data_IF_627459476473
#
_entry.id   IF_627459476473
#
_cell.length_a   1.000
_cell.length_b   1.000
_cell.length_c   1.000
_cell.angle_alpha   90.00
_cell.angle_beta   90.00
_cell.angle_gamma   90.00
#
_symmetry.space_group_name_H-M   'P 1'
#
loop_
_entity.id
_entity.type
_entity.pdbx_description
1 polymer ?
#
# COMPACT_ATOMS: atom_id res chain seq x y z
N UNK A 1 6.46 -2.13 1.55
CA UNK A 1 7.29 -2.97 1.23
C UNK A 1 8.31 -3.63 1.83
N UNK A 2 9.52 -3.08 1.22
CA UNK A 2 11.03 -2.96 1.67
C UNK A 2 11.04 -3.06 3.54
N UNK A 3 10.50 -2.22 3.82
CA UNK A 3 10.79 -2.30 5.37
C UNK A 3 9.92 -3.32 6.47
N UNK A 4 9.05 -3.67 5.49
CA UNK A 4 8.02 -4.92 5.95
C UNK A 4 8.81 -5.98 5.61
N UNK A 5 10.11 -6.47 4.43
CA UNK A 5 10.54 -7.02 3.90
C UNK A 5 11.81 -7.42 5.53
N UNK A 6 11.99 -6.32 5.51
CA UNK A 6 13.29 -6.06 6.62
C UNK A 6 12.66 -6.15 8.31
N UNK A 7 11.62 -5.99 8.45
CA UNK A 7 11.06 -6.50 9.73
C UNK A 7 10.42 -7.98 10.54
N UNK A 8 9.35 -8.34 9.05
CA UNK A 8 8.72 -9.80 8.93
C UNK A 8 9.58 -11.05 8.28
N UNK A 9 10.32 -10.02 7.42
CA UNK A 9 10.88 -11.16 6.29
C UNK A 9 10.03 -11.64 4.93
N UNK A 10 10.84 -12.59 4.29
CA UNK A 10 9.84 -12.86 2.84
C UNK A 10 8.77 -13.39 3.05
N UNK A 11 8.95 -14.49 3.99
CA UNK A 11 8.20 -15.44 3.74
C UNK A 11 6.65 -15.22 4.41
N UNK A 12 6.75 -13.99 5.36
CA UNK A 12 5.51 -13.23 5.76
C UNK A 12 4.82 -12.76 4.51
N UNK A 13 5.53 -11.53 3.98
CA UNK A 13 5.23 -10.71 2.75
C UNK A 13 4.71 -11.67 1.83
N UNK A 14 5.33 -12.72 1.37
CA UNK A 14 4.44 -13.52 0.60
C UNK A 14 3.36 -14.38 0.77
N UNK A 15 3.42 -14.45 2.14
CA UNK A 15 1.99 -14.58 1.98
C UNK A 15 0.49 -13.48 2.07
N UNK A 16 1.49 -12.32 2.12
CA UNK A 16 0.67 -11.32 2.57
C UNK A 16 -0.09 -10.53 1.10
N UNK A 17 1.18 -10.57 0.14
CA UNK A 17 0.97 -10.26 -1.44
C UNK A 17 0.61 -11.41 -2.05
N UNK A 18 -0.09 -10.79 -3.37
CA UNK A 18 -0.06 -12.05 -4.36
C UNK A 18 1.04 -12.10 -5.26
N UNK A 19 1.24 -12.27 -6.63
CA UNK A 19 1.67 -12.69 -7.33
C UNK A 19 2.37 -11.43 -7.77
N UNK A 20 1.75 -10.47 -8.20
CA UNK A 20 2.38 -8.94 -8.22
C UNK A 20 3.16 -8.66 -7.05
N UNK A 21 3.26 -8.56 -6.54
CA UNK A 21 4.07 -8.23 -5.26
C UNK A 21 4.68 -9.33 -4.80
N UNK A 22 4.71 -10.54 -5.07
CA UNK A 22 5.72 -11.88 -5.15
C UNK A 22 6.87 -10.91 -6.14
N UNK A 23 7.10 -10.57 -7.46
CA UNK A 23 7.67 -10.36 -8.22
C UNK A 23 8.48 -8.80 -7.49
N UNK A 24 7.93 -8.23 -7.18
CA UNK A 24 8.79 -7.31 -6.33
C UNK A 24 9.82 -7.73 -5.15
N UNK A 25 9.09 -8.52 -4.96
CA UNK A 25 9.76 -9.40 -3.45
C UNK A 25 10.62 -10.33 -4.25
N UNK A 26 10.63 -10.81 -5.54
CA UNK A 26 12.36 -11.92 -5.86
C UNK A 26 12.99 -10.48 -6.43
N UNK A 27 12.96 -9.09 -6.97
CA UNK A 27 13.82 -8.23 -6.81
C UNK A 27 14.67 -7.73 -5.75
N UNK A 28 13.63 -7.77 -5.10
CA UNK A 28 14.50 -7.53 -3.25
C UNK A 28 15.00 -8.65 -2.82
N UNK A 29 14.74 -9.97 -3.48
CA UNK A 29 15.57 -11.28 -2.55
C UNK A 29 16.89 -11.20 -3.64
N UNK A 30 16.84 -11.07 -4.83
CA UNK A 30 17.77 -11.31 -5.59
C UNK A 30 18.58 -9.86 -5.40
N UNK A 31 18.30 -8.67 -5.45
CA UNK A 31 19.01 -7.16 -5.11
C UNK A 31 20.29 -7.84 -3.40
N UNK A 32 19.47 -8.24 -2.17
CA UNK A 32 19.77 -8.77 -1.09
C UNK A 32 21.08 -9.78 -1.52
N UNK A 33 20.63 -11.09 -2.61
CA UNK A 33 21.80 -11.95 -2.60
C UNK A 33 22.93 -11.53 -3.04
N UNK A 34 22.20 -10.05 -3.86
CA UNK A 34 24.02 -9.88 -4.64
C UNK A 34 24.35 -8.94 -3.82
N UNK A 35 24.27 -8.47 -2.30
CA UNK A 35 25.04 -7.86 -1.76
C UNK A 35 24.74 -6.05 -2.29
N UNK A 36 23.57 -6.09 -2.55
CA UNK A 36 23.38 -4.77 -3.27
C UNK A 36 23.41 -3.31 -2.26
N UNK A 37 23.22 -2.50 -2.04
CA UNK A 37 23.39 -1.44 -0.96
C UNK A 37 21.57 -1.28 -1.16
N UNK A 38 20.91 -0.68 0.23
CA UNK A 38 19.61 -0.44 0.23
C UNK A 38 19.10 0.26 -0.36
N UNK A 39 19.89 1.16 -0.69
CA UNK A 39 18.90 2.58 -1.94
C UNK A 39 19.01 1.98 -3.01
N UNK A 40 20.03 1.27 -3.81
CA UNK A 40 20.02 0.39 -5.13
C UNK A 40 18.39 -0.46 -4.63
N UNK A 41 18.63 -1.66 -3.77
CA UNK A 41 17.37 -2.49 -3.76
C UNK A 41 15.94 -1.51 -3.70
N UNK A 42 15.68 -0.83 -3.25
CA UNK A 42 14.83 0.32 -3.25
C UNK A 42 14.12 0.61 -4.33
N UNK A 43 15.59 1.00 -5.24
CA UNK A 43 15.37 1.64 -6.60
C UNK A 43 15.02 0.93 -7.73
N UNK A 44 15.55 -0.21 -7.52
CA UNK A 44 14.78 -1.43 -8.31
C UNK A 44 13.35 -1.58 -7.61
N UNK A 45 12.95 -2.23 -6.61
CA UNK A 45 11.84 -1.93 -6.20
C UNK A 45 10.83 -1.65 -7.00
N UNK A 46 10.91 0.03 -6.79
CA UNK A 46 10.05 1.14 -7.06
C UNK A 46 9.90 0.95 -8.29
N UNK A 47 10.89 0.55 -9.57
CA UNK A 47 10.80 0.17 -10.47
C UNK A 47 10.11 -0.86 -11.44
N UNK A 48 10.32 -1.88 -10.54
CA UNK A 48 9.36 -3.39 -10.47
C UNK A 48 7.73 -2.79 -10.48
N UNK A 49 7.58 -2.16 -9.20
CA UNK A 49 5.92 -1.85 -8.95
C UNK A 49 5.72 -0.74 -10.15
N UNK A 50 6.32 0.49 -10.80
CA UNK A 50 5.53 0.91 -11.74
C UNK A 50 5.73 0.07 -13.13
N UNK A 51 6.37 -0.62 -13.11
CA UNK A 51 6.22 -1.68 -14.25
C UNK A 51 5.12 -2.59 -14.52
N UNK A 52 4.59 -2.77 -13.52
CA UNK A 52 3.66 -3.50 -13.01
C UNK A 52 2.42 -3.21 -12.89
N UNK A 53 2.34 -1.77 -12.62
CA UNK A 53 1.45 -0.97 -12.12
C UNK A 53 1.02 -0.97 -10.55
N UNK A 54 1.39 -0.25 -9.94
CA UNK A 54 1.22 0.55 -8.53
C UNK A 54 -0.18 -0.64 -7.64
N UNK A 55 -1.07 0.07 -8.26
CA UNK A 55 -2.18 -0.32 -7.99
C UNK A 55 -2.38 -1.91 -8.08
N UNK A 56 -1.67 -2.77 -8.91
CA UNK A 56 -1.66 -4.06 -9.31
C UNK A 56 -0.82 -4.70 -8.21
N UNK A 57 0.28 -4.04 -7.51
CA UNK A 57 0.37 -4.68 -6.45
C UNK A 57 -0.23 -4.28 -5.48
N UNK A 58 -0.11 -3.28 -4.93
CA UNK A 58 -0.94 -2.83 -3.47
C UNK A 58 -2.16 -1.81 -3.88
N UNK A 59 -3.52 -2.38 -3.31
CA UNK A 59 -4.83 -1.44 -3.36
C UNK A 59 -4.47 -0.06 -2.48
N UNK A 60 -3.67 -0.12 -1.91
CA UNK A 60 -3.21 1.21 -1.20
C UNK A 60 -2.17 1.79 -1.72
N UNK A 61 -2.08 1.67 -3.38
CA UNK A 61 -1.16 2.66 -3.90
C UNK A 61 -1.51 2.79 -5.15
N UNK A 62 -1.29 4.25 -5.78
CA UNK A 62 -1.60 4.24 -6.95
C UNK A 62 -0.61 4.96 -7.38
N UNK A 63 -0.70 6.07 -8.63
CA UNK A 63 -0.30 7.17 -8.88
C UNK A 63 -0.62 8.39 -8.54
N UNK A 64 0.11 9.02 -7.66
CA UNK A 64 -0.58 10.41 -7.27
C UNK A 64 -1.01 11.62 -7.56
N UNK A 65 -0.24 11.43 -9.27
CA UNK A 65 -0.87 12.40 -9.97
C UNK A 65 -2.12 12.78 -10.20
N UNK A 66 -2.90 11.01 -10.02
CA UNK A 66 -4.25 10.68 -10.31
C UNK A 66 -4.97 10.57 -9.23
N UNK A 67 -4.04 9.82 -8.34
CA UNK A 67 -4.89 9.28 -7.05
C UNK A 67 -4.17 9.03 -6.37
N UNK A 68 -4.48 9.33 -5.21
CA UNK A 68 -4.19 9.45 -3.27
C UNK A 68 -4.93 8.83 -3.28
N UNK A 69 -4.19 7.57 -2.18
CA UNK A 69 -4.78 6.57 -1.13
C UNK A 69 -4.63 7.02 0.11
N UNK A 70 -5.28 6.80 1.48
CA UNK A 70 -5.07 7.26 2.82
C UNK A 70 -5.57 5.64 3.54
N UNK A 71 -4.83 5.57 4.38
CA UNK A 71 -5.22 4.51 5.40
C UNK A 71 -5.26 5.05 6.67
N UNK A 72 -6.50 5.80 7.21
CA UNK A 72 -6.50 5.94 8.33
C UNK A 72 -6.74 4.74 9.80
N UNK A 73 -5.99 4.88 10.62
CA UNK A 73 -6.45 4.15 11.65
C UNK A 73 -7.18 4.35 12.45
N UNK A 74 -8.43 3.32 12.54
CA UNK A 74 -9.58 3.40 13.47
C UNK A 74 -9.47 3.90 14.55
N UNK A 75 -8.18 3.62 15.55
CA UNK A 75 -8.13 4.06 16.78
C UNK A 75 -7.45 5.27 16.82
N UNK A 76 -7.23 5.83 15.56
CA UNK A 76 -6.33 7.24 15.63
C UNK A 76 -8.07 8.45 15.59
N UNK A 77 -8.78 7.64 15.32
CA UNK A 77 -10.00 8.40 15.35
C UNK A 77 -10.85 8.32 16.68
N UNK A 78 -11.46 9.62 17.45
CA UNK A 78 -11.63 9.92 18.36
C UNK A 78 -13.38 9.59 18.36
N UNK A 79 -14.20 10.06 17.45
CA UNK A 79 -15.28 10.41 17.06
C UNK A 79 -15.50 9.69 15.41
N UNK A 80 -15.57 8.33 15.22
CA UNK A 80 -15.73 7.53 14.24
C UNK A 80 -16.74 7.61 13.59
N UNK A 81 -18.28 8.15 14.07
CA UNK A 81 -19.22 8.46 13.74
C UNK A 81 -19.45 9.50 12.57
N UNK A 82 -18.94 10.81 13.52
CA UNK A 82 -18.71 12.16 12.55
C UNK A 82 -17.65 11.72 11.57
N UNK A 83 -16.80 11.37 11.75
CA UNK A 83 -15.66 11.21 10.80
C UNK A 83 -16.25 10.38 9.58
N UNK A 84 -17.13 9.16 9.50
CA UNK A 84 -17.43 8.56 8.30
C UNK A 84 -18.98 9.12 7.86
N UNK A 85 -19.40 9.88 8.53
CA UNK A 85 -20.47 11.01 8.11
C UNK A 85 -20.02 12.30 7.38
N UNK A 86 -18.67 12.80 7.88
CA UNK A 86 -18.07 13.62 6.95
C UNK A 86 -17.30 13.55 5.87
N UNK A 87 -16.74 12.10 5.75
CA UNK A 87 -16.08 11.41 4.58
C UNK A 87 -17.13 10.88 3.49
N UNK A 88 -18.78 10.24 3.85
CA UNK A 88 -19.47 10.15 2.95
C UNK A 88 -20.23 11.64 2.68
N UNK A 89 -19.91 12.71 2.90
CA UNK A 89 -20.76 13.70 2.53
C UNK A 89 -19.43 14.65 1.72
N UNK A 90 -18.28 14.06 1.73
CA UNK A 90 -17.56 14.98 1.00
C UNK A 90 -17.50 14.47 -0.97
N UNK A 91 -17.91 15.22 -1.74
CA UNK A 91 -17.73 14.91 -3.17
C UNK A 91 -15.98 14.58 -3.93
N UNK A 92 -14.73 15.02 -3.19
CA UNK A 92 -13.54 14.67 -3.01
C UNK A 92 -13.38 13.23 -3.18
N UNK A 93 -14.02 12.62 -2.40
CA UNK A 93 -13.73 11.29 -2.52
C UNK A 93 -14.48 10.39 -2.98
N UNK A 94 -13.74 9.49 -3.85
CA UNK A 94 -14.19 8.79 -4.86
C UNK A 94 -14.88 7.58 -4.24
N UNK A 95 -13.69 6.82 -3.08
CA UNK A 95 -14.04 5.39 -2.45
C UNK A 95 -14.02 5.86 -1.41
N UNK A 96 -14.53 5.07 -0.13
CA UNK A 96 -14.51 4.70 1.02
C UNK A 96 -14.39 3.37 1.73
N UNK A 97 -13.89 2.93 2.18
CA UNK A 97 -13.94 1.49 2.48
C UNK A 97 -14.01 1.53 4.47
N UNK A 98 -14.57 1.04 4.95
CA UNK A 98 -14.43 0.95 6.29
C UNK A 98 -13.96 -0.28 7.19
N UNK A 99 -13.94 -0.26 8.50
CA UNK A 99 -13.11 -1.40 9.44
C UNK A 99 -14.53 -2.40 9.12
N UNK A 100 -16.21 -2.32 9.08
CA UNK A 100 -17.05 -2.92 9.06
C UNK A 100 -16.90 -3.67 7.41
N UNK A 101 -15.74 -3.46 6.67
CA UNK A 101 -16.01 -3.81 5.09
C UNK A 101 -14.90 -4.96 5.29
N UNK A 102 -14.31 -5.51 5.56
CA UNK A 102 -12.90 -6.14 5.89
C UNK A 102 -11.94 -5.60 5.42
N UNK A 103 -11.35 -4.08 5.64
CA UNK A 103 -10.53 -3.78 5.41
C UNK A 103 -10.29 -3.33 7.32
N UNK A 104 -8.83 -3.47 7.62
CA UNK A 104 -8.54 -3.25 9.42
C UNK A 104 -8.46 -1.72 9.23
N UNK A 105 -8.26 -0.77 8.44
CA UNK A 105 -8.27 0.90 8.00
C UNK A 105 -9.83 1.25 7.70
N UNK A 106 -9.50 2.58 7.80
CA UNK A 106 -10.72 3.94 6.47
C UNK A 106 -9.72 4.01 5.93
N UNK A 107 -9.78 3.24 4.69
CA UNK A 107 -9.42 3.61 3.33
C UNK A 107 -10.00 4.35 2.58
N UNK A 108 -9.59 5.41 1.74
CA UNK A 108 -9.99 6.77 1.67
C UNK A 108 -8.84 6.82 -0.07
N UNK A 109 -10.10 7.19 -1.10
CA UNK A 109 -9.43 7.58 -2.44
C UNK A 109 -9.80 8.83 -2.91
N UNK A 110 -8.79 9.68 -3.68
CA UNK A 110 -8.85 10.67 -3.42
C UNK A 110 -8.68 11.19 -4.43
N UNK A 111 -9.30 11.39 -5.75
CA UNK A 111 -8.64 12.05 -7.24
C UNK A 111 -8.13 13.23 -7.28
N UNK A 112 -6.95 13.50 -7.71
CA UNK A 112 -6.77 14.61 -8.18
C UNK A 112 -6.96 15.61 -9.42
#
# INVERSE_FOLDING_TARGET
MYVNLEQHGVAAQRALYARAGDQVIDVYVAGRRAGRNPADVIGDMTSEIERLGPATVSKHTADPRVLNVIDVAPGSVRDRRAFESAVRGDQGISRFLTPSSSDPAYHLEIPQ
#
